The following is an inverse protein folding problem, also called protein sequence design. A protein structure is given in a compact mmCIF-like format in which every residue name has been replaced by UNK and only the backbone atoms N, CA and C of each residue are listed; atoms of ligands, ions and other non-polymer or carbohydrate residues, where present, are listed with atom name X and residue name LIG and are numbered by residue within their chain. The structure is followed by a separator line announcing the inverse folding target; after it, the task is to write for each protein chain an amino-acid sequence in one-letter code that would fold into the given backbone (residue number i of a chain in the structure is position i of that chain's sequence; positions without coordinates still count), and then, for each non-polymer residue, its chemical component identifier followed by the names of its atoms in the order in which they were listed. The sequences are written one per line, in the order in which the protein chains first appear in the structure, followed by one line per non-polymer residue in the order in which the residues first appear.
data_IF_707835180296
#
_entry.id   IF_707835180296
#
_cell.length_a   1.000
_cell.length_b   1.000
_cell.length_c   1.000
_cell.angle_alpha   90.00
_cell.angle_beta   90.00
_cell.angle_gamma   90.00
#
_symmetry.space_group_name_H-M   'P 1'
#
loop_
_entity.id
_entity.type
_entity.pdbx_description
1 polymer ?
#
# COMPACT_ATOMS: atom_id res chain seq x y z
N UNK A 1 -11.42 -3.04 24.10
CA UNK A 1 -12.44 -2.54 23.31
C UNK A 1 -13.33 -3.41 22.54
N UNK A 2 -14.05 -3.80 22.13
CA UNK A 2 -14.73 -4.46 20.93
C UNK A 2 -14.45 -3.33 19.90
N UNK A 3 -13.95 -3.48 18.89
CA UNK A 3 -14.10 -2.40 17.54
C UNK A 3 -15.15 -2.83 16.77
N UNK A 4 -16.41 -2.08 16.55
CA UNK A 4 -17.24 -2.93 15.81
C UNK A 4 -16.99 -2.40 14.27
N UNK A 5 -16.33 -3.76 13.89
CA UNK A 5 -16.23 -3.21 12.19
C UNK A 5 -17.34 -3.29 11.05
N UNK A 6 -16.86 -2.24 10.28
CA UNK A 6 -17.54 -2.31 8.93
C UNK A 6 -18.13 -3.68 8.16
N UNK A 7 -19.53 -3.50 7.80
CA UNK A 7 -19.02 -5.01 7.17
C UNK A 7 -18.12 -5.46 6.05
N UNK A 8 -17.59 -6.99 6.00
CA UNK A 8 -16.93 -6.57 4.61
C UNK A 8 -17.51 -6.72 3.58
N UNK A 9 -16.22 -6.49 2.52
CA UNK A 9 -17.00 -6.35 0.59
C UNK A 9 -17.27 -7.59 0.30
N UNK A 10 -18.64 -7.48 0.00
CA UNK A 10 -18.94 -8.40 -0.57
C UNK A 10 -18.13 -8.79 -2.34
N UNK A 11 -17.28 -9.04 -2.19
CA UNK A 11 -15.47 -9.59 -3.23
C UNK A 11 -16.90 -10.14 -4.76
N UNK A 12 -17.93 -11.06 -4.16
CA UNK A 12 -18.51 -11.91 -5.31
C UNK A 12 -19.91 -10.74 -6.13
N UNK A 13 -19.75 -9.52 -5.74
CA UNK A 13 -20.53 -8.61 -6.48
C UNK A 13 -20.02 -7.64 -6.79
N UNK A 14 -18.77 -7.20 -6.03
CA UNK A 14 -18.06 -6.35 -6.49
C UNK A 14 -16.82 -6.96 -7.55
N UNK A 15 -16.40 -7.87 -7.75
CA UNK A 15 -15.07 -8.43 -8.55
C UNK A 15 -15.81 -7.99 -10.49
N UNK A 16 -16.82 -8.67 -11.04
CA UNK A 16 -17.34 -8.46 -11.84
C UNK A 16 -17.20 -6.67 -12.66
N UNK A 17 -17.54 -6.66 -11.70
CA UNK A 17 -17.34 -4.62 -12.30
C UNK A 17 -15.95 -4.23 -12.38
N UNK A 18 -14.96 -4.94 -11.55
CA UNK A 18 -13.88 -4.19 -12.12
C UNK A 18 -13.13 -5.30 -13.33
N UNK A 19 -13.58 -6.29 -13.19
CA UNK A 19 -13.47 -6.89 -14.15
C UNK A 19 -13.54 -6.36 -15.86
N UNK A 20 -15.08 -5.70 -15.86
CA UNK A 20 -15.23 -4.80 -16.87
C UNK A 20 -14.82 -3.69 -17.10
N UNK A 21 -14.23 -2.76 -15.79
CA UNK A 21 -14.11 -1.25 -15.66
C UNK A 21 -12.32 -1.77 -16.39
N UNK A 22 -11.70 -2.55 -15.33
CA UNK A 22 -10.30 -2.22 -15.47
C UNK A 22 -9.80 -3.62 -15.90
N UNK A 23 -10.10 -3.71 -16.65
CA UNK A 23 -9.68 -5.48 -17.64
C UNK A 23 -8.18 -5.47 -17.83
N UNK A 24 -7.51 -4.26 -17.81
CA UNK A 24 -5.80 -4.04 -17.57
C UNK A 24 -5.28 -4.37 -16.29
N UNK A 25 -5.69 -3.75 -15.60
CA UNK A 25 -5.03 -3.73 -14.14
C UNK A 25 -5.62 -5.28 -13.64
N UNK A 26 -6.85 -5.80 -13.84
CA UNK A 26 -7.36 -7.39 -13.26
C UNK A 26 -5.82 -8.83 -14.20
N UNK A 27 -5.27 -8.17 -15.56
CA UNK A 27 -4.76 -8.68 -16.18
C UNK A 27 -3.34 -9.02 -15.18
N UNK A 28 -2.82 -7.59 -14.37
CA UNK A 28 -1.90 -7.25 -13.61
C UNK A 28 -1.67 -8.01 -12.53
N UNK A 29 -2.90 -8.16 -11.86
CA UNK A 29 -3.35 -9.17 -10.92
C UNK A 29 -2.85 -10.49 -10.76
N UNK A 30 -3.73 -10.80 -12.07
CA UNK A 30 -3.70 -12.65 -12.53
C UNK A 30 -2.13 -12.65 -12.72
N UNK A 31 -1.07 -11.86 -13.18
CA UNK A 31 0.89 -12.04 -13.79
C UNK A 31 1.34 -11.75 -12.32
N UNK A 32 0.73 -10.70 -11.24
CA UNK A 32 1.56 -11.26 -10.27
C UNK A 32 1.33 -12.71 -8.76
N UNK A 33 -0.02 -13.15 -9.93
CA UNK A 33 -0.24 -14.43 -8.87
C UNK A 33 -0.71 -13.91 -7.67
N UNK A 34 -1.73 -12.55 -7.66
CA UNK A 34 -2.15 -12.20 -6.48
C UNK A 34 -3.91 -12.25 -6.75
N UNK A 35 -4.41 -12.03 -7.63
CA UNK A 35 -5.80 -12.29 -8.57
C UNK A 35 -6.50 -12.93 -7.40
N UNK A 36 -7.51 -12.86 -6.81
CA UNK A 36 -8.94 -13.02 -6.31
C UNK A 36 -8.92 -14.26 -6.13
N UNK A 37 -8.74 -15.77 -5.57
CA UNK A 37 -9.71 -16.98 -6.42
C UNK A 37 -8.54 -17.31 -7.56
N UNK A 38 -7.46 -17.25 -7.36
CA UNK A 38 -6.65 -17.64 -8.03
C UNK A 38 -6.06 -18.97 -7.55
N UNK A 39 -6.84 -19.95 -8.49
CA UNK A 39 -6.63 -21.52 -7.66
C UNK A 39 -4.79 -22.14 -7.91
N UNK A 40 -4.66 -21.62 -9.08
CA UNK A 40 -3.62 -22.65 -9.95
C UNK A 40 -2.40 -21.21 -9.69
N UNK A 41 -1.62 -22.05 -9.09
CA UNK A 41 0.31 -22.11 -9.07
C UNK A 41 0.61 -21.14 -10.16
N UNK A 42 1.88 -20.08 -9.91
CA UNK A 42 2.20 -19.11 -10.71
C UNK A 42 3.83 -19.99 -10.59
N UNK A 43 4.23 -19.81 -11.79
CA UNK A 43 6.40 -20.37 -11.88
C UNK A 43 6.62 -19.17 -11.36
N UNK A 44 7.60 -19.58 -10.03
CA UNK A 44 8.22 -19.06 -9.60
C UNK A 44 10.15 -18.52 -10.46
N UNK A 45 9.92 -17.11 -10.67
CA UNK A 45 11.41 -16.43 -11.16
C UNK A 45 12.23 -17.02 -10.76
N UNK A 46 12.58 -16.93 -9.58
CA UNK A 46 14.25 -17.21 -8.85
C UNK A 46 14.16 -18.65 -8.53
N UNK A 47 13.32 -19.51 -8.69
CA UNK A 47 13.59 -20.89 -8.18
C UNK A 47 13.25 -22.12 -9.55
N UNK A 48 12.31 -21.15 -10.90
CA UNK A 48 11.94 -22.44 -11.60
C UNK A 48 10.83 -23.15 -11.41
N UNK A 49 10.29 -23.22 -10.28
CA UNK A 49 9.58 -24.24 -9.61
C UNK A 49 7.75 -23.47 -9.68
N UNK A 50 6.96 -24.14 -9.49
CA UNK A 50 5.48 -23.88 -9.31
C UNK A 50 5.65 -23.15 -7.57
N UNK A 51 5.20 -21.93 -7.97
CA UNK A 51 4.47 -21.31 -6.40
C UNK A 51 3.30 -21.72 -5.94
N UNK A 52 2.59 -22.57 -5.24
CA UNK A 52 1.61 -22.99 -4.98
C UNK A 52 0.69 -22.11 -3.82
N UNK A 53 1.52 -21.09 -3.51
CA UNK A 53 0.78 -20.61 -2.01
C UNK A 53 0.19 -19.89 -2.83
N UNK A 54 -1.59 -19.74 -1.92
CA UNK A 54 -2.41 -19.03 -2.43
C UNK A 54 -2.01 -17.48 -2.23
N UNK A 55 -2.86 -16.57 -2.99
CA UNK A 55 -2.27 -15.10 -2.43
C UNK A 55 -3.52 -13.97 -2.44
N UNK A 56 -4.84 -14.98 -2.75
CA UNK A 56 -5.92 -14.15 -3.10
C UNK A 56 -6.19 -12.90 -2.31
N UNK A 57 -6.25 -13.21 -1.18
CA UNK A 57 -5.98 -12.11 0.02
C UNK A 57 -5.10 -10.63 -0.46
N UNK A 58 -3.99 -10.64 -1.04
CA UNK A 58 -3.23 -9.71 -1.87
C UNK A 58 -4.42 -8.57 -2.68
N UNK A 59 -4.89 -9.94 -3.63
CA UNK A 59 -5.87 -8.87 -4.35
C UNK A 59 -7.07 -8.72 -3.49
N UNK A 60 -7.42 -9.16 -2.78
CA UNK A 60 -8.57 -8.72 -1.81
C UNK A 60 -8.53 -7.34 -1.53
N UNK A 61 -7.35 -7.43 -0.68
CA UNK A 61 -6.56 -5.82 -0.27
C UNK A 61 -6.61 -5.01 -1.47
N UNK A 62 -6.37 -5.07 -2.40
CA UNK A 62 -5.83 -4.25 -3.60
C UNK A 62 -7.21 -3.69 -4.10
N UNK A 63 -8.58 -4.53 -4.02
CA UNK A 63 -9.83 -4.06 -4.53
C UNK A 63 -10.79 -3.46 -3.37
N UNK A 64 -10.19 -3.96 -2.76
CA UNK A 64 -10.67 -2.78 -1.21
C UNK A 64 -10.02 -1.28 -0.97
N UNK A 65 -8.70 -1.75 -1.25
CA UNK A 65 -7.81 -0.29 -1.69
C UNK A 65 -8.05 1.10 -2.54
N UNK A 66 -8.28 0.08 -3.60
CA UNK A 66 -8.85 0.82 -4.88
C UNK A 66 -10.43 1.83 -4.54
N UNK A 67 -11.33 0.88 -4.13
CA UNK A 67 -12.85 1.05 -3.67
C UNK A 67 -12.47 2.38 -2.76
N UNK A 68 -12.24 2.38 -1.87
CA UNK A 68 -11.71 3.52 -0.77
C UNK A 68 -10.76 4.27 -0.86
N UNK A 69 -9.86 4.39 -1.66
CA UNK A 69 -9.58 5.51 -2.76
C UNK A 69 -10.09 6.55 -3.18
N UNK A 70 -10.80 5.46 -4.48
CA UNK A 70 -12.33 6.05 -4.93
C UNK A 70 -13.00 7.02 -3.98
N UNK A 71 -13.81 6.34 -3.00
CA UNK A 71 -14.30 7.10 -1.87
C UNK A 71 -13.90 7.98 -1.20
N UNK A 72 -12.49 8.18 -1.31
CA UNK A 72 -12.03 9.36 -0.91
C UNK A 72 -11.91 10.22 -2.21
N UNK A 73 -11.53 9.86 -3.04
CA UNK A 73 -11.38 11.22 -4.37
C UNK A 73 -12.48 11.46 -4.80
N UNK A 74 -13.91 11.11 -4.74
CA UNK A 74 -15.16 11.30 -5.51
C UNK A 74 -15.63 12.74 -4.11
N UNK A 75 -14.89 12.39 -3.12
CA UNK A 75 -15.47 13.45 -1.90
C UNK A 75 -14.96 14.66 -1.85
N UNK A 76 -13.13 14.43 -2.11
CA UNK A 76 -12.21 15.59 -2.08
C UNK A 76 -12.00 16.08 -3.15
N UNK A 77 -12.10 15.40 -4.29
CA UNK A 77 -12.01 16.22 -5.85
C UNK A 77 -13.49 16.05 -6.25
N UNK A 78 -14.60 15.65 -6.06
CA UNK A 78 -15.45 15.49 -6.62
C UNK A 78 -15.87 14.19 -7.13
N UNK A 79 -17.44 14.05 -7.26
CA UNK A 79 -18.11 13.06 -8.42
C UNK A 79 -17.49 12.84 -9.77
N UNK A 80 -16.89 11.83 -10.24
CA UNK A 80 -16.37 12.06 -11.27
C UNK A 80 -15.16 12.80 -12.61
N UNK A 81 -14.50 13.02 -10.98
CA UNK A 81 -13.23 13.98 -11.28
C UNK A 81 -12.19 13.49 -12.24
N UNK A 82 -11.76 14.02 -13.10
CA UNK A 82 -10.98 13.17 -14.15
C UNK A 82 -9.64 12.25 -13.56
N UNK A 83 -8.98 12.53 -12.25
CA UNK A 83 -8.10 12.35 -12.05
C UNK A 83 -8.55 10.53 -10.70
N UNK A 84 -10.40 10.65 -10.59
CA UNK A 84 -10.60 9.78 -9.94
C UNK A 84 -10.72 8.61 -10.38
N UNK A 85 -10.88 8.10 -11.72
CA UNK A 85 -10.34 6.64 -12.33
C UNK A 85 -8.73 6.42 -12.09
N UNK A 86 -7.73 6.68 -12.66
CA UNK A 86 -6.62 7.16 -11.86
C UNK A 86 -6.27 6.46 -10.61
N UNK A 87 -6.88 7.48 -9.74
CA UNK A 87 -6.45 7.10 -8.44
C UNK A 87 -7.37 5.51 -7.96
N UNK A 88 -8.42 5.01 -8.46
CA UNK A 88 -8.58 3.68 -8.72
C UNK A 88 -7.60 2.59 -9.27
N UNK A 89 -7.42 3.25 -10.79
CA UNK A 89 -6.48 2.14 -11.17
C UNK A 89 -5.32 1.92 -10.47
N UNK A 90 -4.42 2.88 -9.84
CA UNK A 90 -3.34 2.87 -9.62
C UNK A 90 -3.29 2.29 -8.02
N UNK A 91 -4.15 2.70 -7.34
CA UNK A 91 -4.96 1.82 -5.77
C UNK A 91 -5.08 0.23 -6.30
N UNK A 92 -5.59 -0.09 -7.51
CA UNK A 92 -5.75 -1.64 -7.96
C UNK A 92 -4.56 -2.00 -7.61
N UNK A 93 -3.63 -1.67 -8.42
CA UNK A 93 -1.90 -2.79 -8.66
C UNK A 93 -1.32 -2.47 -7.42
N UNK A 94 -1.38 -1.53 -6.90
CA UNK A 94 -0.09 -1.10 -6.25
C UNK A 94 0.42 -2.18 -5.35
N UNK A 95 -0.09 -3.03 -5.42
CA UNK A 95 0.47 -4.41 -4.70
C UNK A 95 0.73 -5.62 -5.35
N UNK A 96 0.65 -5.42 -6.56
CA UNK A 96 0.65 -6.73 -7.94
C UNK A 96 1.93 -7.28 -7.66
N UNK A 97 2.87 -6.90 -7.64
CA UNK A 97 4.09 -7.25 -7.55
C UNK A 97 4.58 -8.52 -6.07
N UNK A 98 3.75 -7.96 -5.21
CA UNK A 98 3.99 -8.22 -3.72
C UNK A 98 4.01 -9.87 -3.74
N UNK A 99 3.44 -10.86 -4.55
CA UNK A 99 3.76 -12.35 -5.06
C UNK A 99 5.21 -12.69 -5.23
N UNK A 100 5.97 -11.74 -6.56
CA UNK A 100 7.01 -11.79 -6.67
C UNK A 100 8.33 -11.15 -5.44
N UNK A 101 8.08 -10.10 -4.84
CA UNK A 101 8.51 -10.08 -3.78
C UNK A 101 8.43 -11.12 -2.76
N UNK A 102 7.62 -11.72 -2.68
CA UNK A 102 7.62 -12.99 -1.77
C UNK A 102 8.73 -14.09 -1.91
N UNK A 103 8.17 -14.39 -3.40
CA UNK A 103 9.21 -15.53 -3.84
C UNK A 103 10.62 -14.87 -3.84
N UNK A 104 10.97 -13.95 -4.24
CA UNK A 104 12.22 -13.28 -4.10
C UNK A 104 13.02 -13.94 -2.52
N UNK A 105 12.02 -13.40 -1.61
CA UNK A 105 12.23 -13.45 -0.12
C UNK A 105 12.87 -14.71 0.26
N UNK A 106 11.75 -16.11 -0.07
CA UNK A 106 11.28 -17.49 -0.12
C UNK A 106 12.82 -17.56 -0.99
N UNK A 107 13.37 -17.43 -1.90
CA UNK A 107 14.50 -17.88 -2.94
C UNK A 107 15.81 -17.23 -1.96
N UNK A 108 15.90 -16.32 -1.44
CA UNK A 108 17.17 -15.69 -0.50
C UNK A 108 16.90 -16.65 0.82
N UNK A 109 16.06 -16.78 1.37
CA UNK A 109 16.09 -17.75 2.58
C UNK A 109 16.63 -18.99 2.29
N UNK A 110 16.34 -19.75 1.01
CA UNK A 110 16.80 -21.01 0.70
C UNK A 110 18.15 -21.25 -0.05
N UNK A 111 18.96 -19.87 -0.18
CA UNK A 111 20.12 -19.93 -0.78
C UNK A 111 20.37 -19.91 -2.20
N UNK A 112 19.47 -19.65 -3.06
CA UNK A 112 19.02 -19.80 -4.64
C UNK A 112 19.49 -18.32 -4.83
N UNK A 113 18.79 -17.29 -4.53
CA UNK A 113 19.81 -15.84 -4.65
C UNK A 113 20.37 -15.59 -3.92
N UNK A 114 21.26 -14.37 -3.60
CA UNK A 114 22.05 -13.68 -2.89
C UNK A 114 21.32 -12.24 -2.14
N UNK A 115 20.47 -12.02 -2.53
CA UNK A 115 19.90 -10.74 -2.55
C UNK A 115 18.35 -10.31 -3.17
N UNK A 116 17.42 -9.98 -1.74
CA UNK A 116 16.11 -9.65 -2.53
C UNK A 116 15.58 -8.07 -2.89
N UNK A 117 17.12 -7.07 -2.87
CA UNK A 117 16.50 -5.59 -3.11
C UNK A 117 17.12 -5.12 -3.99
N UNK A 118 18.36 -5.78 -4.45
CA UNK A 118 19.00 -5.42 -5.38
C UNK A 118 18.40 -4.81 -7.01
N UNK A 119 18.80 -3.69 -7.58
CA UNK A 119 18.21 -3.22 -8.91
C UNK A 119 18.39 -4.73 -9.45
N UNK A 120 19.05 -5.61 -9.75
CA UNK A 120 19.20 -6.69 -10.41
C UNK A 120 17.81 -7.81 -10.58
N UNK A 121 17.78 -7.69 -9.05
CA UNK A 121 16.47 -8.25 -8.67
C UNK A 121 14.91 -8.07 -9.02
N UNK A 122 15.28 -7.10 -9.72
CA UNK A 122 13.89 -6.41 -10.28
C UNK A 122 13.89 -6.51 -11.14
N UNK A 123 14.92 -5.81 -12.13
CA UNK A 123 15.53 -6.21 -13.61
C UNK A 123 14.79 -8.03 -13.55
N UNK A 124 14.88 -8.49 -13.18
CA UNK A 124 14.41 -10.74 -13.13
C UNK A 124 13.20 -10.54 -13.07
N UNK A 125 12.14 -9.59 -13.30
CA UNK A 125 10.58 -9.87 -13.07
C UNK A 125 10.48 -9.12 -14.73
N UNK A 126 11.03 -7.92 -14.91
CA UNK A 126 10.74 -7.32 -16.15
C UNK A 126 11.08 -8.73 -17.09
N UNK A 127 12.61 -9.13 -17.26
CA UNK A 127 12.70 -9.82 -18.32
C UNK A 127 11.82 -11.16 -18.82
N UNK A 128 11.10 -11.83 -17.31
CA UNK A 128 9.88 -12.52 -17.36
C UNK A 128 8.86 -12.22 -18.02
N UNK A 129 8.24 -11.27 -17.44
CA UNK A 129 6.93 -10.58 -18.65
C UNK A 129 7.16 -10.36 -20.17
N UNK A 130 8.22 -9.44 -20.30
CA UNK A 130 8.57 -9.84 -21.77
C UNK A 130 9.10 -11.06 -22.44
N UNK A 131 9.66 -11.85 -21.58
CA UNK A 131 9.88 -13.56 -22.70
C UNK A 131 7.69 -14.17 -22.77
N UNK A 132 7.03 -13.81 -21.75
CA UNK A 132 5.36 -13.60 -21.80
C UNK A 132 4.99 -13.58 -22.46
N UNK A 133 5.81 -12.34 -23.25
CA UNK A 133 5.13 -11.71 -24.34
C UNK A 133 3.78 -10.58 -23.61
N UNK A 134 4.07 -10.12 -22.26
CA UNK A 134 3.59 -9.12 -21.79
C UNK A 134 3.75 -8.02 -22.28
N UNK A 135 2.74 -6.50 -22.45
CA UNK A 135 3.08 -5.59 -23.52
C UNK A 135 4.44 -4.86 -22.40
N UNK A 136 4.72 -4.52 -23.07
CA UNK A 136 5.94 -3.19 -22.59
C UNK A 136 5.30 -1.96 -21.44
N UNK A 137 4.16 -1.53 -21.90
CA UNK A 137 3.72 -0.79 -21.22
C UNK A 137 3.25 -1.26 -19.52
N UNK A 138 2.58 -2.47 -19.80
CA UNK A 138 2.20 -3.65 -18.33
C UNK A 138 3.80 -3.55 -17.70
N UNK A 139 4.61 -3.80 -18.21
CA UNK A 139 5.84 -4.45 -17.26
C UNK A 139 6.29 -2.76 -16.97
N UNK A 140 6.41 -1.52 -17.64
CA UNK A 140 6.65 -0.17 -17.02
C UNK A 140 5.63 0.28 -15.67
N UNK A 141 4.47 -0.22 -16.24
CA UNK A 141 3.37 0.58 -14.91
C UNK A 141 3.36 -0.55 -13.60
N UNK A 142 4.27 -1.82 -14.09
CA UNK A 142 3.84 -2.70 -12.75
C UNK A 142 5.23 -2.47 -12.08
N UNK A 143 6.13 -2.10 -12.97
CA UNK A 143 7.72 -1.95 -11.83
C UNK A 143 7.84 -0.10 -11.42
N UNK A 144 6.48 0.77 -11.89
CA UNK A 144 6.02 1.42 -10.77
C UNK A 144 5.33 1.43 -9.57
N UNK A 145 3.83 0.21 -9.84
CA UNK A 145 3.08 -0.34 -8.92
C UNK A 145 3.97 -0.12 -8.12
N UNK A 146 3.65 0.36 -7.13
CA UNK A 146 3.52 0.33 -5.17
C UNK A 146 5.29 0.84 -4.78
N UNK A 147 5.18 1.52 -5.65
CA UNK A 147 6.06 2.50 -5.31
C UNK A 147 6.07 4.00 -4.37
N UNK A 148 4.54 3.68 -4.80
CA UNK A 148 3.70 5.36 -4.21
C UNK A 148 3.18 4.55 -2.78
N UNK A 149 3.23 3.42 -2.73
CA UNK A 149 2.79 2.95 -1.20
C UNK A 149 3.57 2.19 -0.21
N UNK A 150 3.43 2.57 1.26
CA UNK A 150 4.33 1.55 2.18
C UNK A 150 5.84 2.07 2.47
N UNK A 151 6.73 1.95 3.40
CA UNK A 151 7.43 2.19 4.33
C UNK A 151 8.59 2.82 3.17
N UNK A 152 8.78 2.88 2.10
CA UNK A 152 9.53 3.29 0.97
C UNK A 152 9.21 4.47 0.74
N UNK A 153 7.82 4.99 0.32
CA UNK A 153 7.75 6.26 0.04
C UNK A 153 7.39 7.35 0.85
N UNK A 154 7.37 6.91 2.49
CA UNK A 154 6.86 7.39 3.26
C UNK A 154 7.90 9.27 2.80
N UNK A 155 9.31 8.92 2.74
CA UNK A 155 10.13 10.24 2.84
C UNK A 155 9.62 11.04 1.81
N UNK A 156 8.92 10.60 0.73
CA UNK A 156 8.53 11.42 -0.27
C UNK A 156 7.39 12.50 0.12
N UNK A 157 6.46 11.98 1.29
CA UNK A 157 5.24 12.59 1.89
C UNK A 157 6.18 13.74 2.95
N UNK A 158 7.16 13.88 3.55
CA UNK A 158 7.37 14.52 4.68
C UNK A 158 8.56 15.55 4.31
N UNK A 159 8.72 17.21 4.72
CA UNK A 159 9.85 17.63 4.66
C UNK A 159 9.98 18.51 5.81
N UNK A 160 11.40 19.13 6.13
CA UNK A 160 11.67 20.01 7.52
C UNK A 160 10.62 21.21 6.95
N UNK A 161 10.14 21.76 7.70
CA UNK A 161 9.55 23.63 7.23
C UNK A 161 9.77 23.80 8.64
N UNK A 162 10.66 25.15 8.36
CA UNK A 162 10.88 25.72 10.45
C UNK A 162 11.02 25.02 11.39
N UNK A 163 12.04 24.09 10.69
CA UNK A 163 12.76 23.00 12.12
C UNK A 163 11.95 21.87 12.66
N UNK A 164 10.36 22.39 11.54
CA UNK A 164 9.52 20.93 12.03
C UNK A 164 8.98 20.23 10.60
N UNK A 165 8.88 18.91 10.96
CA UNK A 165 8.27 17.79 10.12
C UNK A 165 7.04 18.20 9.57
N UNK A 166 6.55 18.37 8.55
CA UNK A 166 5.32 19.01 7.42
C UNK A 166 5.15 18.26 6.20
N UNK A 167 4.12 18.04 6.46
CA UNK A 167 3.67 17.08 5.26
C UNK A 167 3.62 17.68 3.86
N UNK A 168 4.37 17.27 2.42
CA UNK A 168 4.40 17.76 1.59
C UNK A 168 2.98 17.90 0.48
N UNK A 169 2.51 19.17 0.39
CA UNK A 169 1.11 19.18 0.20
C UNK A 169 0.97 19.64 -2.07
N UNK A 170 2.34 20.02 -2.05
CA UNK A 170 2.52 20.11 -3.60
C UNK A 170 1.40 19.15 -4.52
N UNK A 171 0.97 19.19 -5.28
CA UNK A 171 0.45 18.73 -6.50
C UNK A 171 0.47 16.80 -6.20
N UNK A 172 0.52 16.75 -4.66
CA UNK A 172 0.26 15.47 -4.38
C UNK A 172 -1.13 14.54 -3.98
N UNK A 173 -1.78 15.17 -4.76
CA UNK A 173 -3.07 14.58 -3.81
C UNK A 173 -3.78 13.46 -4.53
N UNK A 174 -3.21 12.99 -5.39
CA UNK A 174 -3.62 11.37 -5.90
C UNK A 174 -2.94 10.54 -4.88
N UNK A 175 -1.23 10.39 -4.44
CA UNK A 175 -0.66 9.67 -4.17
C UNK A 175 -0.86 9.47 -2.62
N UNK A 176 -1.61 10.67 -2.35
CA UNK A 176 -1.52 10.80 -0.57
C UNK A 176 -2.84 10.11 -0.18
N UNK A 177 -3.97 9.97 -1.65
CA UNK A 177 -5.54 9.04 -1.06
C UNK A 177 -4.98 7.44 -1.46
N UNK A 178 -4.43 7.56 -2.15
CA UNK A 178 -3.57 6.13 -2.91
C UNK A 178 -3.12 5.56 -1.24
N UNK A 179 -2.08 6.47 -0.88
CA UNK A 179 -1.43 5.79 0.53
C UNK A 179 -1.90 5.57 1.40
N UNK A 180 -2.70 7.21 1.67
CA UNK A 180 -4.08 7.13 3.01
C UNK A 180 -4.63 5.69 2.66
N UNK A 181 -5.03 5.35 1.87
CA UNK A 181 -6.26 4.54 1.41
C UNK A 181 -5.20 2.86 2.36
N UNK A 182 -4.24 2.78 1.14
CA UNK A 182 -3.59 1.50 1.66
C UNK A 182 -2.86 1.25 3.32
N UNK A 183 -2.42 2.13 3.73
CA UNK A 183 -2.16 2.27 4.96
C UNK A 183 -3.12 2.47 6.22
N UNK A 184 -4.66 2.86 5.54
CA UNK A 184 -5.70 2.22 6.23
C UNK A 184 -6.29 0.84 6.23
N UNK A 185 -6.21 -0.04 4.97
CA UNK A 185 -6.57 -0.77 4.94
C UNK A 185 -5.82 -2.32 5.28
N UNK A 186 -6.56 -2.72 5.83
CA UNK A 186 -6.65 -4.55 6.65
C UNK A 186 -7.38 -5.60 5.66
N UNK A 187 -6.55 -6.61 5.31
CA UNK A 187 -6.94 -7.82 4.99
C UNK A 187 -6.41 -8.82 5.65
N UNK A 188 -7.19 -9.30 6.19
CA UNK A 188 -6.33 -10.86 6.48
C UNK A 188 -6.21 -12.20 5.79
N UNK A 189 -4.72 -12.44 6.61
CA UNK A 189 -4.37 -13.34 5.39
C UNK A 189 -5.70 -15.01 5.61
N UNK A 190 -5.78 -15.70 4.76
CA UNK A 190 -6.79 -16.94 4.55
C UNK A 190 -6.07 -18.08 3.49
N UNK A 191 -6.44 -19.48 3.76
CA UNK A 191 -6.71 -19.92 3.06
C UNK A 191 -7.21 -20.32 1.63
N UNK A 192 -6.73 -20.99 0.78
CA UNK A 192 -7.57 -21.52 -1.01
C UNK A 192 -8.78 -21.58 -0.28
N UNK A 193 -9.93 -21.33 -0.60
CA UNK A 193 -11.68 -21.67 -0.34
C UNK A 193 -12.04 -20.35 0.85
N UNK A 194 -11.01 -20.04 1.39
CA UNK A 194 -11.94 -19.33 2.81
C UNK A 194 -12.12 -17.71 2.02
N UNK A 195 -12.92 -17.21 2.56
CA UNK A 195 -12.58 -15.61 2.33
C UNK A 195 -12.27 -14.65 3.58
N UNK A 196 -11.64 -13.63 2.94
CA UNK A 196 -10.33 -12.69 3.85
C UNK A 196 -11.17 -11.96 4.45
N UNK A 197 -11.47 -11.43 5.60
CA UNK A 197 -11.93 -10.18 6.37
C UNK A 197 -10.88 -9.21 6.05
N UNK A 198 -11.74 -8.28 5.27
CA UNK A 198 -10.88 -7.02 4.74
C UNK A 198 -11.83 -5.42 5.40
N UNK A 199 -11.44 -4.70 5.99
CA UNK A 199 -11.80 -3.66 6.79
C UNK A 199 -10.86 -2.46 6.61
N UNK A 200 -11.90 -1.48 6.81
CA UNK A 200 -10.87 0.23 6.91
C UNK A 200 -10.92 0.87 8.23
N UNK A 201 -9.61 1.09 8.87
CA UNK A 201 -9.14 1.13 9.94
C UNK A 201 -8.06 2.51 9.93
N UNK A 202 -8.21 3.01 11.60
CA UNK A 202 -7.14 4.04 11.20
C UNK A 202 -5.57 3.26 11.14
N UNK A 203 -4.66 4.28 10.82
CA UNK A 203 -3.54 3.42 10.26
C UNK A 203 -2.60 2.40 11.93
N UNK A 204 -2.95 2.72 13.07
CA UNK A 204 -2.37 2.06 14.37
C UNK A 204 -3.33 1.21 14.44
N UNK A 205 -4.46 1.07 14.28
CA UNK A 205 -5.45 0.06 14.07
C UNK A 205 -5.10 -1.01 13.47
N UNK A 206 -4.89 -0.51 12.10
CA UNK A 206 -4.45 -1.61 10.98
C UNK A 206 -2.73 -2.79 12.05
N UNK A 207 -1.87 -1.99 12.05
CA UNK A 207 -0.26 -2.04 12.57
C UNK A 207 -1.12 -3.00 13.46
N UNK A 208 -2.24 -2.70 14.67
CA UNK A 208 -2.44 -3.80 15.68
C UNK A 208 -3.00 -4.70 14.98
N UNK A 209 -4.50 -4.83 14.17
CA UNK A 209 -5.16 -6.29 13.49
C UNK A 209 -4.09 -6.89 12.76
N UNK A 210 -2.82 -6.32 11.99
CA UNK A 210 -2.31 -7.36 10.99
C UNK A 210 -0.73 -7.74 12.25
N UNK A 211 -0.67 -7.10 13.42
CA UNK A 211 0.44 -7.65 14.21
C UNK A 211 1.83 -7.67 13.23
N UNK A 212 2.33 -5.81 13.09
CA UNK A 212 3.13 -5.58 12.36
C UNK A 212 4.29 -6.01 13.19
N UNK A 213 4.29 -5.66 14.52
CA UNK A 213 5.51 -5.53 15.48
C UNK A 213 6.32 -7.06 15.32
N UNK A 214 5.32 -8.22 15.11
CA UNK A 214 6.06 -9.41 14.84
C UNK A 214 6.18 -10.03 13.37
N UNK A 215 5.17 -9.32 12.35
CA UNK A 215 5.42 -10.00 11.10
C UNK A 215 6.55 -8.88 10.30
N UNK A 216 6.58 -7.57 10.96
CA UNK A 216 7.52 -6.72 10.21
C UNK A 216 8.13 -5.99 11.53
N UNK A 217 9.32 -6.59 12.07
CA UNK A 217 10.07 -5.91 13.18
C UNK A 217 10.92 -4.87 13.09
N UNK A 218 11.53 -4.86 11.43
CA UNK A 218 12.32 -3.92 10.87
C UNK A 218 10.90 -2.39 10.99
N UNK A 219 10.00 -2.84 11.19
CA UNK A 219 9.52 -1.21 11.10
C UNK A 219 9.52 -0.22 12.40
N UNK A 220 9.69 -1.39 13.28
CA UNK A 220 10.45 -0.17 14.86
C UNK A 220 11.56 -0.38 15.14
N UNK A 221 12.41 -0.77 14.22
CA UNK A 221 13.99 -0.93 14.43
C UNK A 221 14.63 -0.13 13.76
N UNK A 222 14.18 0.19 12.35
CA UNK A 222 14.22 0.96 11.11
C UNK A 222 13.73 2.31 10.92
N UNK A 223 13.70 2.99 10.24
CA UNK A 223 13.28 4.82 9.74
C UNK A 223 14.24 5.63 9.29
N UNK A 224 13.87 6.84 9.25
CA UNK A 224 14.76 7.50 8.94
C UNK A 224 14.37 9.24 9.41
N UNK A 225 15.72 9.92 9.54
CA UNK A 225 15.48 11.41 10.30
C UNK A 225 15.97 12.41 9.07
N UNK A 226 16.28 13.37 9.51
CA UNK A 226 16.84 14.66 8.64
C UNK A 226 18.23 15.10 9.36
N UNK A 227 19.20 15.53 8.21
CA UNK A 227 20.78 15.82 8.23
C UNK A 227 20.19 17.45 8.93
N UNK A 228 21.34 18.23 9.15
CA UNK A 228 20.92 19.39 9.65
C UNK A 228 20.88 20.24 8.23
N UNK A 229 21.00 19.82 7.13
CA UNK A 229 20.68 20.72 5.55
C UNK A 229 19.08 20.37 5.79
N UNK A 230 18.28 19.24 6.07
CA UNK A 230 16.96 18.66 6.22
C UNK A 230 17.07 17.80 4.99
N UNK A 231 17.63 17.28 4.52
CA UNK A 231 17.83 16.03 3.30
C UNK A 231 17.53 14.65 4.74
N UNK A 232 16.95 13.86 3.82
CA UNK A 232 16.59 12.47 4.24
C UNK A 232 17.59 11.67 4.66
N UNK A 233 17.92 10.87 5.76
CA UNK A 233 18.70 10.26 6.42
C UNK A 233 17.67 8.59 6.72
N UNK A 234 18.41 7.65 5.95
CA UNK A 234 18.08 6.71 6.71
C UNK A 234 18.87 5.78 7.22
N UNK A 235 18.11 5.07 8.64
CA UNK A 235 18.69 4.78 9.78
C UNK A 235 18.50 2.75 10.09
N UNK A 236 19.39 2.54 10.17
CA UNK A 236 18.94 0.92 10.64
C UNK A 236 18.78 0.57 11.69
N UNK A 237 18.86 1.36 12.74
CA UNK A 237 18.76 0.98 13.81
C UNK A 237 18.63 2.72 14.88
N UNK A 238 16.75 2.97 14.75
CA UNK A 238 17.31 4.42 15.71
C UNK A 238 17.54 4.85 16.51
N UNK A 239 17.57 3.54 17.26
CA UNK A 239 18.03 4.21 19.49
C UNK A 239 19.88 4.25 18.90
N UNK A 240 20.62 3.81 17.68
CA UNK A 240 22.06 4.25 17.42
C UNK A 240 21.95 5.15 16.62
N UNK A 241 21.07 6.19 16.77
CA UNK A 241 21.35 7.21 15.55
C UNK A 241 22.33 8.77 15.87
N UNK A 242 22.45 9.27 14.50
CA UNK A 242 23.80 10.05 14.98
C UNK A 242 22.93 10.96 15.61
N UNK A 243 23.73 11.53 16.41
CA UNK A 243 22.54 12.51 17.22
C UNK A 243 22.67 13.90 16.42
N UNK A 244 23.49 14.03 15.54
CA UNK A 244 23.07 15.30 14.28
C UNK A 244 22.04 15.43 13.37
N UNK A 245 21.27 13.91 13.67
CA UNK A 245 20.13 13.85 12.86
C UNK A 245 18.83 14.53 13.89
N UNK A 246 18.20 15.19 13.32
CA UNK A 246 16.73 15.66 13.80
C UNK A 246 15.49 14.74 13.32
N UNK A 247 14.66 14.78 14.20
CA UNK A 247 13.54 14.39 13.82
C UNK A 247 13.17 12.19 13.75
N UNK A 248 13.98 11.82 14.20
CA UNK A 248 14.88 10.44 14.19
C UNK A 248 13.43 9.56 14.63
N UNK A 249 12.57 8.83 13.48
CA UNK A 249 11.45 7.80 13.69
C UNK A 249 11.71 6.59 13.02
N UNK A 250 10.87 5.43 13.46
CA UNK A 250 10.94 4.53 13.04
C UNK A 250 9.96 4.28 12.28
N UNK A 251 9.68 3.38 11.11
CA UNK A 251 9.53 3.53 9.75
C UNK A 251 7.19 3.64 10.66
N UNK A 252 7.39 2.62 11.87
CA UNK A 252 6.28 2.17 11.99
C UNK A 252 5.57 4.15 12.60
N UNK A 253 6.37 4.43 13.24
CA UNK A 253 5.70 6.09 13.90
C UNK A 253 5.94 7.27 12.65
N UNK A 254 6.67 6.93 11.74
CA UNK A 254 6.40 8.06 10.34
C UNK A 254 5.22 7.50 10.00
N UNK A 255 4.61 6.01 9.74
CA UNK A 255 3.63 5.97 8.59
C UNK A 255 2.13 6.37 9.33
N UNK A 256 2.47 6.06 11.59
CA UNK A 256 1.42 7.36 11.85
C UNK A 256 1.12 8.48 11.81
N UNK A 257 2.25 9.30 11.43
CA UNK A 257 2.56 10.67 11.51
C UNK A 257 1.74 11.34 10.19
N UNK A 258 2.46 10.45 9.66
CA UNK A 258 2.23 10.64 7.57
C UNK A 258 1.06 10.49 7.31
N UNK A 259 0.21 9.64 7.71
CA UNK A 259 -1.46 9.11 7.89
C UNK A 259 -2.36 10.22 8.50
N UNK A 260 -2.16 10.85 9.87
CA UNK A 260 -2.77 11.77 10.14
C UNK A 260 -2.12 13.26 9.51
N UNK A 261 -1.62 13.52 9.62
CA UNK A 261 -1.71 14.51 8.72
C UNK A 261 -1.75 14.87 6.88
N UNK A 262 -1.93 13.41 6.47
CA UNK A 262 -2.46 13.21 5.29
C UNK A 262 -4.40 13.21 5.59
N UNK A 263 -4.76 12.71 6.45
CA UNK A 263 -6.09 12.86 6.73
C UNK A 263 -6.89 14.19 7.15
N UNK A 264 -5.89 14.98 8.25
CA UNK A 264 -5.81 16.15 8.01
C UNK A 264 -6.29 16.96 7.03
N UNK A 265 -5.23 17.15 6.34
CA UNK A 265 -5.52 17.51 5.10
C UNK A 265 -6.35 17.63 4.14
N UNK A 266 -6.61 16.17 4.17
CA UNK A 266 -8.17 15.77 3.23
C UNK A 266 -9.17 16.23 3.85
N UNK A 267 -9.47 15.78 5.03
CA UNK A 267 -10.17 16.79 5.77
C UNK A 267 -10.63 18.10 5.55
N UNK A 268 -9.12 18.91 5.78
CA UNK A 268 -9.43 20.17 5.54
C UNK A 268 -10.17 20.70 4.55
N UNK A 269 -10.13 20.02 3.28
CA UNK A 269 -10.11 20.38 2.04
C UNK A 269 -12.18 19.80 2.04
N UNK A 270 -12.61 18.42 3.09
CA UNK A 270 -14.08 18.02 2.92
C UNK A 270 -14.98 19.30 3.86
N UNK A 271 -14.22 19.49 4.89
CA UNK A 271 -14.92 20.25 5.93
C UNK A 271 -13.84 21.79 6.47
N UNK A 272 -13.70 22.43 5.47
CA UNK A 272 -13.15 23.34 5.66
C UNK A 272 -13.48 24.07 6.84
N UNK A 273 -14.51 24.51 7.04
CA UNK A 273 -15.39 25.06 8.18
C UNK A 273 -15.35 24.38 9.73
N UNK A 274 -14.83 22.77 9.48
CA UNK A 274 -15.52 22.58 11.17
C UNK A 274 -13.84 22.21 11.21
N UNK A 275 -13.72 22.26 13.05
CA UNK A 275 -12.32 21.63 13.78
C UNK A 275 -12.70 19.96 13.45
N UNK A 276 -12.24 19.12 13.26
CA UNK A 276 -12.66 18.29 13.27
C UNK A 276 -11.15 16.76 14.29
N UNK A 277 -11.67 16.35 15.55
CA UNK A 277 -10.78 16.64 16.62
C UNK A 277 -9.68 15.13 16.27
N UNK A 278 -10.39 14.20 15.22
CA UNK A 278 -9.70 12.79 14.64
C UNK A 278 -10.29 12.63 13.27
N UNK A 279 -9.14 13.38 12.86
CA UNK A 279 -9.32 12.87 11.06
C UNK A 279 -9.10 11.92 10.44
N UNK A 280 -8.04 10.81 11.18
CA UNK A 280 -7.85 9.59 10.24
C UNK A 280 -9.53 8.83 10.96
N UNK A 281 -9.87 9.03 11.89
CA UNK A 281 -11.16 8.37 12.42
C UNK A 281 -12.72 8.75 11.65
N UNK A 282 -12.34 10.15 11.32
CA UNK A 282 -13.73 11.08 10.41
C UNK A 282 -13.28 9.87 8.83
N UNK A 283 -12.40 9.95 8.21
CA UNK A 283 -12.51 9.78 7.75
C UNK A 283 -12.69 7.77 7.06
N UNK A 284 -12.59 7.09 8.53
CA UNK A 284 -13.04 5.92 8.24
C UNK A 284 -14.17 5.38 8.34
N UNK A 285 -14.82 6.72 9.43
CA UNK A 285 -16.33 6.52 9.52
C UNK A 285 -16.89 7.05 8.66
N UNK A 286 -16.59 8.03 7.71
CA UNK A 286 -17.09 8.00 6.39
C UNK A 286 -16.86 7.37 5.25
N UNK A 287 -15.70 6.56 5.50
CA UNK A 287 -15.75 5.45 4.00
C UNK A 287 -16.50 4.14 4.38
N UNK A 288 -16.35 4.10 5.69
CA UNK A 288 -17.23 2.73 6.14
C UNK A 288 -18.75 3.36 6.13
N UNK A 289 -19.27 4.22 6.50
CA UNK A 289 -20.91 4.83 6.22
C UNK A 289 -21.25 4.21 4.40
N UNK A 290 -20.02 4.48 3.66
CA UNK A 290 -20.72 4.47 2.55
C UNK A 290 -20.27 3.29 1.67
N UNK A 291 -19.99 2.43 2.51
CA UNK A 291 -19.83 0.80 2.08
C UNK A 291 -21.45 -0.32 2.49
N UNK A 292 -22.36 0.26 3.29
CA UNK A 292 -23.50 -0.51 3.50
C UNK A 292 -24.40 -0.12 2.77
#
# INVERSE_FOLDING_TARGET
MTVEFAKPIDFSKTLPRFEERFPMEMAILRLGGVYPGMDKGIKNPYTYEYDLEYRGNIGEHCFAVALYAKNIADRVLGENHTKTKEIESNALVHDSTKGYEIMRRNAVRIGKIEDAYSPTAYETIKLILEHQKVSPTIVEYMAKAGSETGHNSLKDFVKIENGKPALVTEENIAEMIVHLADDMTFTSIVQVGETAETYFLTTAERQEAADFPNKYPFLYTEGFGFNQEGEVVFVKDVSQADPNFEHVKTYSEWQVWIAKEMAKYLVGILEPNKQIENPEKYLKDLVNANLR
#
